data_IF_912124306257
#
_entry.id   IF_912124306257
#
_cell.length_a   1.000
_cell.length_b   1.000
_cell.length_c   1.000
_cell.angle_alpha   90.00
_cell.angle_beta   90.00
_cell.angle_gamma   90.00
#
_symmetry.space_group_name_H-M   'P 1'
#
loop_
_entity.id
_entity.type
_entity.pdbx_description
1 polymer ?
#
# COMPACT_ATOMS: atom_id res chain seq x y z
N UNK A 1 34.53 -1.14 8.22
CA UNK A 1 34.12 -1.22 6.31
C UNK A 1 32.71 -1.60 6.45
N UNK A 2 32.17 -0.15 5.98
CA UNK A 2 30.36 -0.03 6.23
C UNK A 2 30.34 -1.50 4.91
N UNK A 3 28.44 -1.92 4.95
CA UNK A 3 28.79 -2.68 4.24
C UNK A 3 28.17 -2.02 3.04
N UNK A 4 28.23 -2.07 1.99
CA UNK A 4 27.89 -1.44 0.40
C UNK A 4 26.40 -1.60 0.76
N UNK A 5 25.24 -0.27 0.76
CA UNK A 5 24.21 -0.37 0.52
C UNK A 5 23.41 -0.46 -0.99
N UNK A 6 24.05 -1.65 -1.39
CA UNK A 6 23.33 -2.01 -2.67
C UNK A 6 22.42 -2.37 -2.96
N UNK A 7 21.16 -1.78 -3.19
CA UNK A 7 19.67 -2.65 -3.13
C UNK A 7 19.87 -3.55 -4.27
N UNK A 8 19.41 -4.97 -3.62
CA UNK A 8 18.91 -6.09 -4.74
C UNK A 8 18.45 -5.85 -5.77
N UNK A 9 19.03 -6.43 -7.16
CA UNK A 9 17.95 -6.59 -7.88
C UNK A 9 16.60 -6.90 -8.11
N UNK A 10 15.50 -6.55 -8.38
CA UNK A 10 14.31 -6.66 -7.73
C UNK A 10 13.79 -6.53 -6.54
N UNK A 11 14.72 -5.73 -5.49
CA UNK A 11 14.30 -4.91 -4.40
C UNK A 11 12.92 -4.12 -4.36
N UNK A 12 12.20 -4.35 -3.63
CA UNK A 12 10.40 -3.58 -3.96
C UNK A 12 10.26 -2.31 -2.48
N UNK A 13 11.53 -2.25 -1.98
CA UNK A 13 11.63 -1.33 -0.45
C UNK A 13 11.13 0.14 -1.08
N UNK A 14 11.51 0.37 -2.02
CA UNK A 14 11.39 1.90 -2.35
C UNK A 14 10.07 2.41 -2.70
N UNK A 15 9.38 1.28 -3.60
CA UNK A 15 7.71 1.08 -3.88
C UNK A 15 6.87 0.87 -2.77
N UNK A 16 7.11 0.27 -1.71
CA UNK A 16 6.62 0.25 -0.73
C UNK A 16 6.91 1.17 0.35
N UNK A 17 7.62 1.91 0.40
CA UNK A 17 7.60 3.23 0.80
C UNK A 17 7.05 4.19 0.67
N UNK A 18 6.95 4.15 -0.86
CA UNK A 18 6.32 5.14 -1.44
C UNK A 18 4.77 4.93 -1.37
N UNK A 19 4.23 3.93 -1.23
CA UNK A 19 2.73 3.28 -0.81
C UNK A 19 2.44 3.83 0.65
N UNK A 20 2.94 3.36 1.03
CA UNK A 20 3.09 3.48 2.61
C UNK A 20 2.80 5.22 2.93
N UNK A 21 3.49 6.18 2.07
CA UNK A 21 3.45 7.60 2.30
C UNK A 21 2.45 8.36 1.65
N UNK A 22 1.92 7.79 0.48
CA UNK A 22 0.43 7.95 -0.27
C UNK A 22 -0.94 7.51 0.79
N UNK A 23 -0.31 6.09 1.21
CA UNK A 23 -2.05 6.23 2.53
C UNK A 23 -1.65 6.83 3.57
N UNK A 24 -0.47 7.32 3.98
CA UNK A 24 -0.17 8.44 5.19
C UNK A 24 -0.88 9.72 4.48
N UNK A 25 -0.37 9.74 3.35
CA UNK A 25 -1.15 12.00 3.27
C UNK A 25 -3.28 11.42 3.00
N UNK A 26 -3.25 10.24 1.78
CA UNK A 26 -4.61 10.26 2.02
C UNK A 26 -4.94 10.37 3.63
N UNK A 27 -5.04 9.53 4.26
CA UNK A 27 -5.43 9.32 5.37
C UNK A 27 -5.44 11.24 6.24
N UNK A 28 -4.48 11.71 6.04
CA UNK A 28 -4.42 12.89 6.63
C UNK A 28 -4.96 13.90 5.78
N UNK A 29 -5.11 13.76 4.52
CA UNK A 29 -6.21 15.10 3.57
C UNK A 29 -7.53 14.57 4.41
N UNK A 30 -8.00 13.32 4.58
CA UNK A 30 -9.45 12.94 4.82
C UNK A 30 -9.64 13.22 6.41
N UNK A 31 -8.59 13.18 7.14
CA UNK A 31 -8.76 13.57 8.49
C UNK A 31 -9.08 12.14 8.96
N UNK A 32 -8.97 11.12 8.64
CA UNK A 32 -9.52 9.64 9.17
C UNK A 32 -8.34 8.75 9.48
N UNK A 33 -8.19 7.76 10.37
CA UNK A 33 -7.40 6.37 10.73
C UNK A 33 -7.41 5.59 9.60
N UNK A 34 -6.75 5.01 8.97
CA UNK A 34 -6.78 4.17 7.71
C UNK A 34 -5.12 3.39 8.49
N UNK A 35 -6.06 1.80 8.22
CA UNK A 35 -5.28 0.79 8.91
C UNK A 35 -4.82 -0.55 7.97
N UNK A 36 -4.11 -1.46 7.97
CA UNK A 36 -4.51 -2.79 7.18
C UNK A 36 -5.20 -3.62 7.42
N UNK A 37 -6.79 -3.85 7.12
CA UNK A 37 -7.31 -5.04 7.62
C UNK A 37 -8.49 -5.13 6.32
N UNK A 38 -8.01 -7.21 6.35
CA UNK A 38 -9.07 -7.60 5.78
C UNK A 38 -10.88 -7.33 5.83
N UNK A 39 -11.63 -7.09 4.44
CA UNK A 39 -12.45 -7.33 4.67
C UNK A 39 -13.42 -8.51 4.61
N UNK A 40 -14.00 -8.88 5.62
CA UNK A 40 -14.84 -10.17 5.30
C UNK A 40 -16.95 -9.97 4.25
N UNK A 41 -16.66 -10.59 3.80
CA UNK A 41 -18.13 -10.45 3.57
C UNK A 41 -19.24 -11.25 3.25
N UNK A 42 -20.43 -10.91 3.20
CA UNK A 42 -21.64 -11.84 3.29
C UNK A 42 -21.91 -13.27 3.46
N UNK A 43 -20.74 -13.23 2.02
CA UNK A 43 -20.89 -14.73 1.18
C UNK A 43 -19.30 -15.45 1.58
N UNK A 44 -18.74 -15.30 2.66
CA UNK A 44 -17.76 -15.69 3.31
C UNK A 44 -16.12 -15.66 2.30
N UNK A 45 -16.27 -14.34 1.73
CA UNK A 45 -15.10 -14.28 0.91
C UNK A 45 -14.25 -13.25 1.63
N UNK A 46 -12.84 -13.76 1.77
CA UNK A 46 -11.89 -12.72 2.18
C UNK A 46 -11.54 -11.59 1.53
N UNK A 47 -11.11 -10.23 1.44
CA UNK A 47 -10.82 -9.30 0.59
C UNK A 47 -9.85 -8.48 1.67
N UNK A 48 -8.24 -8.81 0.74
CA UNK A 48 -7.33 -7.82 0.98
C UNK A 48 -7.50 -6.66 0.58
N UNK A 49 -7.33 -5.25 1.35
CA UNK A 49 -6.97 -3.76 0.93
C UNK A 49 -5.71 -3.44 1.72
N UNK A 50 -5.48 -2.68 1.22
CA UNK A 50 -3.52 -2.33 2.09
C UNK A 50 -4.26 -1.14 3.09
N UNK A 51 -5.35 -0.35 3.09
CA UNK A 51 -5.51 -0.09 4.06
C UNK A 51 -7.58 0.46 4.17
N UNK A 52 -7.79 0.58 5.44
CA UNK A 52 -9.29 0.66 5.19
C UNK A 52 -9.69 1.37 6.77
N UNK A 53 -10.57 2.33 6.66
CA UNK A 53 -11.51 2.89 8.02
C UNK A 53 -11.82 2.15 8.95
N UNK A 54 -11.89 2.39 10.16
CA UNK A 54 -12.66 1.10 10.97
C UNK A 54 -14.26 1.51 10.89
N UNK A 55 -14.88 2.30 10.31
CA UNK A 55 -15.95 2.22 9.39
C UNK A 55 -16.52 1.32 7.98
N UNK A 56 -15.41 1.04 8.08
CA UNK A 56 -15.33 0.33 6.69
C UNK A 56 -15.88 1.00 5.18
N UNK A 57 -15.95 2.53 5.17
CA UNK A 57 -16.75 3.23 4.69
C UNK A 57 -15.76 3.83 3.18
N UNK A 58 -14.69 3.48 3.62
CA UNK A 58 -13.02 4.06 2.94
C UNK A 58 -12.28 3.56 2.85
N UNK A 59 -12.17 2.68 1.44
CA UNK A 59 -10.88 1.66 0.99
C UNK A 59 -9.84 2.62 0.01
N UNK A 60 -8.81 1.90 0.62
CA UNK A 60 -7.64 2.82 0.15
C UNK A 60 -6.52 1.67 -0.80
N UNK A 61 -5.79 1.39 -1.89
CA UNK A 61 -5.23 0.98 -2.42
C UNK A 61 -3.92 1.64 -3.25
N UNK A 62 -2.63 1.04 -2.73
CA UNK A 62 -1.69 1.74 -3.33
C UNK A 62 -0.92 1.42 -3.92
N UNK A 63 -0.50 1.74 -5.21
CA UNK A 63 0.40 1.50 -5.84
C UNK A 63 1.64 2.55 -6.48
N UNK A 64 2.64 2.01 -5.76
CA UNK A 64 4.10 2.66 -6.33
C UNK A 64 4.84 2.11 -7.67
N UNK A 65 5.58 2.20 -8.66
CA UNK A 65 5.87 1.73 -9.74
C UNK A 65 7.55 2.66 -10.18
N UNK A 66 9.36 2.09 -10.09
CA UNK A 66 9.41 2.31 -10.29
C UNK A 66 10.26 1.92 -11.81
N UNK A 67 10.51 2.49 -12.69
CA UNK A 67 11.40 2.17 -13.86
C UNK A 67 9.86 2.31 -15.06
N UNK A 68 10.04 1.84 -16.40
CA UNK A 68 9.15 2.00 -17.15
C UNK A 68 7.96 1.15 -16.87
N UNK A 69 6.71 1.16 -17.07
CA UNK A 69 5.57 0.89 -16.57
C UNK A 69 5.59 -0.58 -17.71
N UNK A 70 5.77 -1.60 -17.07
CA UNK A 70 5.12 -2.99 -18.24
C UNK A 70 3.88 -2.63 -18.31
N UNK A 71 3.73 -3.02 -19.39
CA UNK A 71 2.35 -2.36 -20.22
C UNK A 71 1.76 -4.27 -20.05
N UNK A 72 0.72 -3.38 -19.01
CA UNK A 72 -0.53 -4.99 -19.06
C UNK A 72 -0.04 -5.04 -17.54
N UNK A 73 -1.40 -5.30 -16.50
CA UNK A 73 -1.68 -6.29 -15.17
C UNK A 73 -2.68 -6.88 -16.00
#
# INVERSE_FOLDING_TARGET
MTPSTEVPPGSNTEQRAAELLMITWVANELGIALRPQPIETSTGARVEVDDVDDGRTVLVEAWAHQGPPKAAQ
#
